data_IF_656895325976
#
_entry.id   IF_656895325976
#
_cell.length_a   1.000
_cell.length_b   1.000
_cell.length_c   1.000
_cell.angle_alpha   90.00
_cell.angle_beta   90.00
_cell.angle_gamma   90.00
#
_symmetry.space_group_name_H-M   'P 1'
#
loop_
_entity.id
_entity.type
_entity.pdbx_description
1 polymer ?
#
# COMPACT_ATOMS: atom_id res chain seq x y z
N UNK A 1 35.98 -38.57 85.65
CA UNK A 1 36.11 -37.24 86.20
C UNK A 1 35.87 -36.20 85.22
N UNK A 2 34.88 -35.61 84.91
CA UNK A 2 34.29 -34.33 84.60
C UNK A 2 32.88 -34.01 84.51
N UNK A 3 32.63 -32.56 84.86
CA UNK A 3 31.21 -32.49 84.95
C UNK A 3 30.52 -31.36 84.04
N UNK A 4 29.50 -32.04 83.53
CA UNK A 4 28.35 -31.51 82.31
C UNK A 4 27.91 -30.38 82.99
N UNK A 5 27.74 -29.07 82.20
CA UNK A 5 27.26 -28.68 82.74
C UNK A 5 25.66 -28.23 81.61
N UNK A 6 24.91 -28.03 81.72
CA UNK A 6 23.93 -27.57 80.80
C UNK A 6 23.71 -26.46 81.30
N UNK A 7 23.64 -25.49 80.03
CA UNK A 7 23.10 -24.26 80.05
C UNK A 7 21.41 -24.09 79.09
N UNK A 8 20.40 -24.14 80.20
CA UNK A 8 18.87 -23.67 79.47
C UNK A 8 18.90 -22.36 78.91
N UNK A 9 18.94 -22.00 77.50
CA UNK A 9 18.54 -21.40 76.84
C UNK A 9 16.77 -20.78 77.00
N UNK A 10 16.79 -19.39 76.91
CA UNK A 10 15.30 -19.20 76.96
C UNK A 10 14.56 -18.91 75.56
N UNK A 11 13.33 -19.49 75.56
CA UNK A 11 12.70 -19.61 73.99
C UNK A 11 12.10 -18.07 73.76
N UNK A 12 13.08 -17.46 72.78
CA UNK A 12 12.01 -15.55 72.79
C UNK A 12 11.16 -16.55 71.41
N UNK A 13 9.91 -16.29 72.05
CA UNK A 13 8.68 -16.29 70.82
C UNK A 13 8.34 -15.30 70.03
N UNK A 14 8.80 -14.73 69.05
CA UNK A 14 8.64 -13.53 68.10
C UNK A 14 7.43 -13.70 67.34
N UNK A 15 5.97 -13.34 68.01
CA UNK A 15 5.72 -12.60 66.89
C UNK A 15 5.42 -12.08 65.84
N UNK A 16 5.53 -12.60 64.68
CA UNK A 16 5.37 -11.73 63.71
C UNK A 16 3.55 -11.91 63.46
N UNK A 17 3.41 -10.56 63.20
CA UNK A 17 2.33 -10.07 62.94
C UNK A 17 2.40 -9.39 61.06
N UNK A 18 2.28 -10.84 60.19
CA UNK A 18 2.22 -10.44 59.05
C UNK A 18 1.00 -9.33 58.42
N UNK A 19 1.88 -8.15 58.50
CA UNK A 19 1.16 -7.24 57.57
C UNK A 19 0.85 -7.93 55.89
N UNK A 20 -0.44 -8.34 55.80
CA UNK A 20 -0.82 -8.91 54.53
C UNK A 20 -1.23 -7.33 53.97
N UNK A 21 -0.05 -6.43 52.65
CA UNK A 21 -0.30 -5.68 51.87
C UNK A 21 -0.75 -6.06 50.94
N UNK A 22 -2.43 -6.17 50.94
CA UNK A 22 -3.37 -6.32 49.61
C UNK A 22 -2.86 -5.31 48.65
N UNK A 23 -2.02 -5.78 47.67
CA UNK A 23 -1.99 -5.14 46.81
C UNK A 23 -2.98 -4.79 45.57
N UNK A 24 -3.82 -3.89 45.47
CA UNK A 24 -4.68 -3.24 45.18
C UNK A 24 -4.01 -2.96 43.81
N UNK A 25 -3.67 -3.30 42.96
CA UNK A 25 -3.72 -3.18 41.77
C UNK A 25 -5.02 -2.88 40.79
N UNK A 26 -4.57 -1.47 40.91
CA UNK A 26 -6.03 -0.38 40.25
C UNK A 26 -5.79 -1.37 38.98
N UNK A 27 -6.62 -2.01 38.40
CA UNK A 27 -7.28 -2.48 37.17
C UNK A 27 -8.06 -1.48 36.78
N UNK A 28 -7.11 -0.59 36.04
CA UNK A 28 -7.76 0.38 34.65
C UNK A 28 -8.59 -0.22 33.92
N UNK A 29 -9.98 0.17 34.00
CA UNK A 29 -10.57 -0.82 33.29
C UNK A 29 -10.73 0.07 32.00
N UNK A 30 -10.53 -0.72 30.73
CA UNK A 30 -10.42 -0.57 29.48
C UNK A 30 -12.04 0.32 29.16
N UNK A 31 -11.36 1.39 28.50
CA UNK A 31 -12.13 2.43 28.05
C UNK A 31 -12.46 1.89 26.31
N UNK A 32 -14.10 1.81 26.22
CA UNK A 32 -14.53 1.46 25.11
C UNK A 32 -15.34 2.43 24.12
N UNK A 33 -14.97 2.03 22.84
CA UNK A 33 -16.35 3.19 22.46
C UNK A 33 -16.93 2.50 21.28
N UNK A 34 -18.07 2.23 21.15
CA UNK A 34 -18.81 1.41 20.12
C UNK A 34 -19.61 2.66 18.96
N UNK A 35 -19.72 2.44 18.15
CA UNK A 35 -20.04 3.04 17.39
C UNK A 35 -21.25 1.87 16.02
N UNK A 36 -21.88 2.40 15.60
CA UNK A 36 -22.47 1.98 14.29
C UNK A 36 -22.02 2.46 13.12
N UNK A 37 -21.85 1.71 12.39
CA UNK A 37 -21.21 2.10 10.44
C UNK A 37 -22.06 1.49 10.11
N UNK A 38 -22.92 2.67 9.29
CA UNK A 38 -23.71 2.36 7.95
C UNK A 38 -22.93 2.01 6.55
N UNK A 39 -23.23 1.49 5.96
CA UNK A 39 -21.96 0.73 4.70
C UNK A 39 -23.24 0.72 3.38
N UNK A 40 -23.52 1.90 2.83
CA UNK A 40 -24.62 1.87 1.64
C UNK A 40 -23.91 1.47 0.50
N UNK A 41 -24.54 0.32 -1.03
CA UNK A 41 -24.33 0.18 -1.26
C UNK A 41 -25.87 0.41 -2.21
N UNK A 42 -25.82 1.89 -2.91
CA UNK A 42 -26.98 1.78 -4.12
C UNK A 42 -26.63 1.43 -5.68
N UNK A 43 -26.11 0.85 -5.91
CA UNK A 43 -25.20 0.36 -7.20
C UNK A 43 -26.14 -1.18 -7.43
N UNK A 44 -26.82 -1.02 -8.81
CA UNK A 44 -27.39 -2.81 -9.42
C UNK A 44 -26.10 -3.76 -9.39
N UNK A 45 -24.84 -3.40 -9.15
CA UNK A 45 -23.91 -4.72 -8.85
C UNK A 45 -23.18 -4.72 -7.46
N UNK A 46 -22.94 -5.55 -7.14
CA UNK A 46 -22.47 -6.30 -5.30
C UNK A 46 -21.50 -5.60 -5.36
N UNK A 47 -20.71 -5.39 -4.52
CA UNK A 47 -19.26 -5.19 -4.08
C UNK A 47 -18.40 -6.78 -3.28
N UNK A 48 -17.57 -6.97 -3.70
CA UNK A 48 -16.63 -7.76 -2.73
C UNK A 48 -15.52 -7.14 -2.96
N UNK A 49 -15.07 -7.49 -1.53
CA UNK A 49 -13.77 -6.92 -1.11
C UNK A 49 -13.91 -5.13 -0.71
N UNK A 50 -14.86 -4.56 -0.67
CA UNK A 50 -15.05 -3.41 -0.79
C UNK A 50 -14.39 -2.43 0.38
N UNK A 51 -13.17 -1.51 0.05
CA UNK A 51 -12.90 -0.91 1.26
C UNK A 51 -13.28 -0.22 1.90
N UNK A 52 -13.13 -0.38 3.22
CA UNK A 52 -13.46 0.67 4.01
C UNK A 52 -12.97 1.87 4.87
N UNK A 53 -12.37 2.56 4.93
CA UNK A 53 -11.52 3.06 5.88
C UNK A 53 -12.35 4.25 6.85
N UNK A 54 -11.94 4.78 8.11
CA UNK A 54 -12.92 5.09 8.87
C UNK A 54 -11.67 6.04 9.49
N UNK A 55 -11.80 7.06 9.72
CA UNK A 55 -10.70 7.91 10.60
C UNK A 55 -10.85 8.02 11.78
N UNK A 56 -10.13 7.68 12.50
CA UNK A 56 -10.19 8.04 14.14
C UNK A 56 -11.05 8.88 14.56
N UNK A 57 -10.10 10.38 14.13
CA UNK A 57 -10.88 11.47 14.31
C UNK A 57 -12.26 11.57 14.51
N UNK A 58 -13.00 11.60 13.32
CA UNK A 58 -14.25 11.28 13.10
C UNK A 58 -15.43 10.92 14.32
N UNK A 59 -14.35 9.97 14.74
CA UNK A 59 -15.72 8.70 15.82
C UNK A 59 -14.86 9.62 17.09
N UNK A 60 -14.06 10.47 17.55
CA UNK A 60 -13.92 11.25 18.44
C UNK A 60 -13.59 10.11 19.97
N UNK A 61 -12.45 9.44 20.15
CA UNK A 61 -12.36 8.52 21.30
C UNK A 61 -11.93 9.78 22.49
N UNK A 62 -12.36 9.74 23.29
CA UNK A 62 -11.90 9.96 24.64
C UNK A 62 -10.96 9.92 24.65
N UNK A 63 -9.75 8.57 24.45
CA UNK A 63 -9.16 7.69 24.83
C UNK A 63 -7.76 7.78 23.53
N UNK A 64 -6.77 7.06 23.92
CA UNK A 64 -6.47 6.59 22.82
C UNK A 64 -6.23 5.34 22.44
N UNK A 65 -6.57 4.79 21.40
CA UNK A 65 -6.87 3.77 20.55
C UNK A 65 -6.09 2.98 20.29
N UNK A 66 -5.79 1.43 21.17
CA UNK A 66 -4.81 0.18 20.90
C UNK A 66 -5.35 -0.62 20.25
N UNK A 67 -6.62 -1.15 20.63
CA UNK A 67 -7.04 -2.02 19.14
C UNK A 67 -8.96 -1.58 18.85
N UNK A 68 -9.21 -2.24 17.77
CA UNK A 68 -10.30 -2.19 17.65
C UNK A 68 -10.88 -3.60 16.37
N UNK A 69 -12.21 -3.60 17.03
CA UNK A 69 -13.23 -4.83 16.21
C UNK A 69 -14.15 -4.27 15.43
N UNK A 70 -14.29 -4.84 14.25
CA UNK A 70 -15.37 -4.72 13.40
C UNK A 70 -16.49 -6.33 13.30
N UNK A 71 -17.78 -5.27 13.40
CA UNK A 71 -18.31 -6.83 13.53
C UNK A 71 -20.14 -6.45 12.22
N UNK A 72 -19.87 -7.92 11.26
CA UNK A 72 -21.32 -7.74 10.99
C UNK A 72 -22.47 -8.72 11.51
N UNK A 73 -23.42 -8.28 12.36
CA UNK A 73 -24.03 -9.30 13.02
C UNK A 73 -23.21 -10.18 14.35
N UNK A 74 -23.24 -11.42 13.98
CA UNK A 74 -21.98 -12.26 14.69
C UNK A 74 -20.73 -12.33 14.50
N UNK A 75 -20.34 -11.91 12.96
CA UNK A 75 -19.48 -12.65 11.66
C UNK A 75 -18.48 -11.14 12.43
N UNK A 76 -17.25 -11.35 12.81
CA UNK A 76 -16.04 -10.75 12.65
C UNK A 76 -15.24 -10.45 11.61
N UNK A 77 -15.28 -9.14 11.13
CA UNK A 77 -14.53 -8.61 9.73
C UNK A 77 -12.99 -8.26 10.36
N UNK A 78 -12.36 -8.92 9.70
CA UNK A 78 -10.72 -8.87 9.62
C UNK A 78 -10.59 -7.04 9.17
N UNK A 79 -9.88 -6.25 10.54
CA UNK A 79 -9.41 -4.91 9.93
C UNK A 79 -8.25 -4.75 11.03
N UNK A 80 -7.79 -3.68 10.54
CA UNK A 80 -6.40 -3.13 10.76
C UNK A 80 -6.43 -1.24 11.54
N UNK A 81 -5.58 -1.11 12.09
CA UNK A 81 -5.39 0.14 12.42
C UNK A 81 -3.87 0.84 12.09
N UNK A 82 -3.90 1.84 11.55
CA UNK A 82 -2.77 1.95 10.54
C UNK A 82 -2.72 3.76 11.03
N UNK A 83 -1.18 3.40 11.75
CA UNK A 83 -0.20 4.97 12.01
C UNK A 83 0.42 5.92 10.72
N UNK A 84 -0.22 6.51 10.26
CA UNK A 84 0.33 7.18 8.40
C UNK A 84 0.61 8.19 8.87
N UNK A 85 1.00 8.58 10.02
CA UNK A 85 2.15 9.92 10.40
C UNK A 85 3.22 9.61 11.19
N UNK A 86 3.46 8.48 11.88
CA UNK A 86 4.12 7.66 12.46
C UNK A 86 4.44 8.26 13.78
N UNK A 87 3.05 8.98 14.55
CA UNK A 87 3.12 9.64 15.73
C UNK A 87 3.15 8.24 16.77
N UNK A 88 2.83 7.20 16.23
CA UNK A 88 2.41 5.73 17.07
C UNK A 88 1.04 5.70 18.07
N UNK A 89 -0.18 6.83 17.22
CA UNK A 89 -1.32 6.57 17.66
C UNK A 89 -1.84 6.05 16.30
N UNK A 90 -2.79 5.19 15.89
CA UNK A 90 -3.77 5.15 15.20
C UNK A 90 -4.08 6.46 14.65
N UNK A 91 -4.42 6.66 13.14
CA UNK A 91 -5.40 7.62 12.24
C UNK A 91 -6.35 6.95 12.04
N UNK A 92 -6.41 5.49 10.78
CA UNK A 92 -7.24 5.30 10.44
C UNK A 92 -7.83 3.71 11.14
N UNK A 93 -8.75 3.31 10.40
CA UNK A 93 -9.36 1.69 10.95
C UNK A 93 -9.89 1.71 9.46
N UNK A 94 -9.10 0.46 8.89
CA UNK A 94 -9.15 -0.19 7.52
C UNK A 94 -9.75 -1.60 7.84
N UNK A 95 -10.84 -1.89 7.13
CA UNK A 95 -11.28 -3.22 6.42
C UNK A 95 -11.85 -3.49 5.37
N UNK A 96 -11.59 -4.66 4.71
CA UNK A 96 -12.65 -4.75 3.64
C UNK A 96 -13.96 -5.85 3.97
N UNK A 97 -15.14 -5.82 2.93
CA UNK A 97 -16.28 -6.29 2.83
C UNK A 97 -16.83 -6.44 1.73
N UNK A 98 -18.06 -7.54 1.68
CA UNK A 98 -18.99 -7.67 0.31
C UNK A 98 -20.01 -6.92 0.60
N UNK A 99 -20.15 -6.04 -0.14
CA UNK A 99 -21.92 -5.32 -0.14
C UNK A 99 -22.64 -6.03 -0.73
N UNK A 100 -23.39 -6.40 -1.03
CA UNK A 100 -25.02 -6.76 -2.17
C UNK A 100 -25.30 -6.06 -2.91
N UNK A 101 -25.82 -5.82 -4.15
CA UNK A 101 -26.49 -5.02 -5.09
C UNK A 101 -27.56 -4.41 -3.97
N UNK A 102 -27.73 -2.77 -4.34
CA UNK A 102 -28.85 -2.15 -3.50
C UNK A 102 -29.06 -2.56 -1.97
N UNK A 103 -28.33 -2.46 -1.23
CA UNK A 103 -27.85 -2.57 0.07
C UNK A 103 -27.42 -2.14 1.04
N UNK A 104 -27.47 -2.14 2.55
CA UNK A 104 -26.68 -1.38 3.37
C UNK A 104 -25.92 -2.30 4.45
N UNK A 105 -25.21 -2.52 4.81
CA UNK A 105 -24.73 -3.23 5.94
C UNK A 105 -24.79 -2.56 6.76
N UNK A 106 -25.00 -3.33 8.34
CA UNK A 106 -25.11 -2.29 9.27
C UNK A 106 -23.66 -2.57 10.21
N UNK A 107 -22.63 -2.40 10.49
CA UNK A 107 -21.44 -2.95 11.41
C UNK A 107 -21.33 -2.05 12.84
N UNK A 108 -21.25 -3.00 13.45
CA UNK A 108 -20.88 -2.64 14.86
C UNK A 108 -19.43 -2.50 15.22
N UNK A 109 -18.40 -1.13 15.63
CA UNK A 109 -17.16 -0.82 15.39
C UNK A 109 -16.95 -0.68 16.94
N UNK A 110 -16.42 -1.76 17.28
CA UNK A 110 -15.60 -1.13 18.74
C UNK A 110 -14.21 -0.83 19.00
N UNK A 111 -14.03 0.27 19.04
CA UNK A 111 -12.59 0.95 19.71
C UNK A 111 -12.45 0.51 21.25
N UNK A 112 -10.94 0.53 21.22
CA UNK A 112 -10.18 0.22 22.91
C UNK A 112 -9.19 0.93 23.14
N UNK A 113 -8.87 0.89 24.34
CA UNK A 113 -7.40 1.19 24.75
C UNK A 113 -6.73 0.51 25.63
N UNK A 114 -7.16 -0.78 25.53
CA UNK A 114 -6.55 -1.81 25.41
C UNK A 114 -5.96 -2.47 24.10
N UNK A 115 -4.74 -2.54 24.17
CA UNK A 115 -4.46 -4.05 23.25
C UNK A 115 -4.91 -5.37 23.09
N UNK A 116 -5.02 -5.44 22.28
CA UNK A 116 -5.65 -7.26 21.54
C UNK A 116 -4.39 -8.04 20.82
N UNK A 117 -4.42 -9.46 21.36
CA UNK A 117 -3.56 -10.34 20.84
C UNK A 117 -4.44 -11.29 19.50
N UNK A 118 -5.13 -10.31 19.25
CA UNK A 118 -6.05 -10.84 17.84
C UNK A 118 -5.42 -10.47 16.77
N UNK A 119 -5.41 -11.47 15.83
CA UNK A 119 -4.23 -11.59 14.58
C UNK A 119 -5.52 -12.12 13.91
N UNK A 120 -5.53 -11.53 12.40
CA UNK A 120 -6.22 -11.74 11.43
C UNK A 120 -5.09 -13.08 10.22
N UNK A 121 -5.72 -13.44 9.43
CA UNK A 121 -4.72 -14.04 8.12
C UNK A 121 -4.57 -12.88 7.36
N UNK A 122 -3.07 -12.62 6.92
CA UNK A 122 -3.44 -11.57 5.88
C UNK A 122 -3.12 -12.00 4.45
N UNK A 123 -3.85 -10.63 4.11
CA UNK A 123 -3.90 -10.72 2.47
C UNK A 123 -3.31 -9.93 1.73
N UNK A 124 -2.43 -8.76 2.57
CA UNK A 124 -1.68 -7.93 1.66
C UNK A 124 -0.59 -8.41 2.22
N UNK A 125 1.02 -8.21 1.58
CA UNK A 125 2.15 -7.82 2.24
C UNK A 125 2.88 -6.77 1.41
N UNK A 126 3.48 -6.48 2.42
CA UNK A 126 4.79 -5.47 2.12
C UNK A 126 6.04 -5.71 2.77
N UNK A 127 7.27 -5.63 1.91
CA UNK A 127 8.57 -5.45 2.54
C UNK A 127 9.46 -4.31 1.93
N UNK A 128 10.12 -3.85 2.59
CA UNK A 128 11.28 -3.62 2.56
C UNK A 128 13.06 -3.75 2.63
N UNK A 129 13.85 -4.33 2.17
CA UNK A 129 14.90 -4.92 2.81
C UNK A 129 16.29 -4.33 1.87
N UNK A 130 17.07 -3.99 3.37
CA UNK A 130 18.47 -3.44 2.51
C UNK A 130 19.53 -4.62 2.92
N UNK A 131 20.79 -4.36 2.11
CA UNK A 131 21.42 -5.56 2.11
C UNK A 131 22.64 -4.61 3.27
N UNK A 132 22.92 -5.68 4.15
CA UNK A 132 24.11 -5.70 5.07
C UNK A 132 25.25 -5.75 4.34
N UNK A 133 26.78 -5.77 5.05
CA UNK A 133 28.30 -6.07 5.07
C UNK A 133 28.44 -7.15 4.60
N UNK A 134 27.38 -8.41 5.23
CA UNK A 134 27.75 -9.27 4.47
C UNK A 134 26.70 -10.33 3.96
N UNK A 135 25.96 -9.38 2.47
CA UNK A 135 24.85 -9.67 1.87
C UNK A 135 23.50 -10.17 2.09
N UNK A 136 23.61 -10.12 3.47
CA UNK A 136 22.17 -10.45 4.19
C UNK A 136 21.15 -9.27 3.96
N UNK A 137 19.90 -9.99 3.84
CA UNK A 137 19.01 -8.45 3.57
C UNK A 137 18.37 -8.65 4.90
N UNK A 138 18.21 -6.81 5.36
CA UNK A 138 17.79 -6.69 6.90
C UNK A 138 16.47 -5.55 6.51
N UNK A 139 15.51 -6.24 6.97
CA UNK A 139 13.82 -5.70 6.90
C UNK A 139 14.22 -4.48 7.31
N UNK A 140 13.95 -3.19 6.56
CA UNK A 140 13.78 -1.60 7.34
C UNK A 140 12.00 -1.33 7.15
N UNK A 141 11.29 -0.37 8.10
CA UNK A 141 10.39 0.39 7.36
C UNK A 141 10.54 1.60 6.84
N UNK A 142 11.54 2.06 6.72
CA UNK A 142 11.69 3.37 6.35
C UNK A 142 13.68 3.60 5.88
N UNK A 143 13.46 4.28 5.00
CA UNK A 143 15.25 5.30 4.69
C UNK A 143 14.98 5.86 4.06
N UNK A 144 15.81 7.10 4.50
CA UNK A 144 15.96 8.64 3.62
C UNK A 144 17.37 8.66 2.89
N UNK A 145 17.43 9.44 1.78
CA UNK A 145 18.86 9.30 1.04
C UNK A 145 18.76 10.66 0.59
N UNK A 146 19.73 11.57 0.33
CA UNK A 146 20.14 12.62 -0.56
C UNK A 146 19.29 12.16 -1.80
N UNK A 147 19.37 12.96 -2.55
CA UNK A 147 19.06 12.98 -3.77
C UNK A 147 19.55 12.54 -5.12
N UNK A 148 21.05 13.24 -4.66
CA UNK A 148 22.19 13.02 -5.35
C UNK A 148 22.78 10.99 -5.19
N UNK A 149 22.01 10.22 -4.54
CA UNK A 149 22.14 8.87 -3.92
C UNK A 149 21.89 7.93 -4.95
N UNK A 150 22.42 7.16 -5.47
CA UNK A 150 21.62 6.19 -5.95
C UNK A 150 21.87 4.40 -5.27
N UNK A 151 20.90 4.01 -4.63
CA UNK A 151 20.84 2.62 -3.41
C UNK A 151 20.12 1.43 -4.23
N UNK A 152 20.17 1.54 -5.60
CA UNK A 152 19.00 0.50 -6.55
C UNK A 152 19.93 -1.03 -6.41
N UNK A 153 21.37 -0.60 -6.16
CA UNK A 153 21.81 -2.35 -5.85
C UNK A 153 21.81 -2.54 -4.31
N UNK A 154 21.26 -1.82 -3.37
CA UNK A 154 21.46 -2.28 -2.14
C UNK A 154 20.10 -2.43 -1.32
N UNK A 155 19.04 -2.34 -2.17
CA UNK A 155 17.63 -2.81 -1.86
C UNK A 155 16.99 -3.98 -2.26
N UNK A 156 16.61 -4.60 -1.76
CA UNK A 156 15.95 -6.16 -2.19
C UNK A 156 14.55 -5.28 -3.12
N UNK A 157 14.72 -6.01 -4.10
CA UNK A 157 13.36 -5.26 -5.35
C UNK A 157 14.13 -3.66 -5.51
N UNK A 158 14.88 -3.54 -5.29
CA UNK A 158 15.05 -1.86 -5.90
C UNK A 158 14.51 -1.08 -5.04
N UNK A 159 13.66 -1.09 -4.19
CA UNK A 159 12.74 -0.60 -3.08
C UNK A 159 12.03 -1.17 -2.51
N UNK A 160 10.86 -0.83 -1.95
CA UNK A 160 9.56 -1.44 -1.47
C UNK A 160 8.68 -1.87 -2.86
N UNK A 161 8.00 -2.81 -2.03
CA UNK A 161 7.94 -3.75 -2.72
C UNK A 161 6.41 -4.47 -1.86
N UNK A 162 5.56 -4.54 -2.74
CA UNK A 162 4.09 -4.60 -1.95
C UNK A 162 3.38 -5.96 -2.93
N UNK A 163 2.27 -6.75 -2.16
CA UNK A 163 1.55 -7.65 -2.76
C UNK A 163 -0.14 -7.92 -2.37
N UNK A 164 -0.76 -7.87 -2.85
CA UNK A 164 -2.23 -8.81 -2.45
C UNK A 164 -2.11 -10.21 -3.19
N UNK A 165 -3.18 -11.00 -2.94
CA UNK A 165 -3.57 -12.19 -3.33
C UNK A 165 -3.12 -12.66 -5.27
N UNK A 166 -3.55 -11.37 -5.26
CA UNK A 166 -4.10 -11.14 -6.81
C UNK A 166 -2.07 -10.33 -7.56
N UNK A 167 -1.65 -9.51 -7.20
CA UNK A 167 -0.71 -8.74 -7.95
C UNK A 167 0.51 -8.10 -7.32
N UNK A 168 1.70 -8.01 -7.65
CA UNK A 168 2.89 -7.65 -6.82
C UNK A 168 3.13 -6.52 -7.52
N UNK A 169 3.03 -4.85 -7.06
CA UNK A 169 3.81 -3.98 -7.85
C UNK A 169 5.60 -3.90 -6.28
N UNK A 170 6.53 -2.80 -7.44
CA UNK A 170 7.34 -2.32 -6.58
C UNK A 170 7.78 -0.88 -7.03
N UNK A 171 7.98 -0.05 -6.19
CA UNK A 171 8.81 1.11 -6.28
C UNK A 171 10.19 1.37 -7.20
N UNK A 172 10.41 2.19 -7.48
CA UNK A 172 11.98 1.85 -7.64
C UNK A 172 12.92 3.30 -6.85
N UNK A 173 13.31 2.91 -5.93
CA UNK A 173 13.74 4.30 -4.89
C UNK A 173 15.10 4.77 -5.58
N UNK A 174 14.86 5.68 -6.20
CA UNK A 174 15.81 6.73 -7.62
C UNK A 174 14.65 7.73 -8.19
N UNK A 175 15.55 8.57 -8.62
CA UNK A 175 15.23 9.78 -9.29
C UNK A 175 13.69 9.24 -10.01
N UNK A 176 13.89 8.43 -10.68
CA UNK A 176 12.51 7.49 -11.56
C UNK A 176 11.26 7.50 -10.70
N UNK A 177 11.16 6.81 -9.64
CA UNK A 177 10.19 6.48 -8.49
C UNK A 177 9.40 5.44 -9.83
N UNK A 178 9.64 4.76 -10.67
CA UNK A 178 9.03 4.21 -11.43
C UNK A 178 7.98 2.96 -10.76
N UNK A 179 7.04 2.75 -11.50
CA UNK A 179 6.13 1.55 -10.85
C UNK A 179 6.14 0.38 -11.71
N UNK A 180 6.88 -0.49 -11.09
CA UNK A 180 7.26 -1.74 -12.02
C UNK A 180 6.30 -2.65 -11.45
N UNK A 181 6.17 -4.53 -11.86
CA UNK A 181 5.17 -5.07 -11.60
C UNK A 181 5.58 -6.31 -11.50
N UNK A 182 5.41 -7.17 -11.25
CA UNK A 182 5.42 -9.10 -10.89
C UNK A 182 4.20 -9.97 -11.44
N UNK A 183 4.40 -10.58 -12.63
CA UNK A 183 3.49 -11.30 -12.91
C UNK A 183 2.92 -12.28 -12.33
N UNK A 184 2.27 -12.97 -11.29
CA UNK A 184 2.03 -13.74 -10.72
C UNK A 184 0.73 -15.21 -11.89
N UNK A 185 1.55 -16.13 -11.56
CA UNK A 185 0.75 -17.40 -12.02
C UNK A 185 -0.35 -18.03 -11.50
N UNK A 186 -0.10 -17.91 -9.96
CA UNK A 186 -1.47 -18.27 -9.56
C UNK A 186 -1.93 -17.14 -8.36
N UNK A 187 -3.16 -17.49 -7.90
CA UNK A 187 -3.13 -16.35 -6.45
C UNK A 187 -2.48 -17.00 -5.35
N UNK A 188 -1.85 -15.69 -4.18
CA UNK A 188 -0.99 -16.03 -3.68
C UNK A 188 0.29 -14.70 -2.98
N UNK A 189 1.10 -14.97 -2.20
CA UNK A 189 1.84 -14.29 -1.65
C UNK A 189 3.40 -15.03 -2.34
N UNK A 190 3.91 -14.20 -3.07
CA UNK A 190 4.96 -14.27 -3.49
C UNK A 190 6.64 -13.82 -3.61
N UNK A 191 6.23 -12.46 -3.33
CA UNK A 191 7.66 -11.24 -3.33
C UNK A 191 8.57 -11.50 -1.90
N UNK A 192 8.08 -12.33 -0.86
CA UNK A 192 8.90 -12.47 0.22
C UNK A 192 9.66 -13.57 -0.20
N UNK A 193 9.59 -14.26 -1.11
CA UNK A 193 10.23 -15.94 -1.27
C UNK A 193 10.79 -15.34 -2.15
N UNK A 194 10.04 -14.93 -3.34
CA UNK A 194 11.19 -14.24 -4.57
C UNK A 194 12.06 -12.64 -4.55
N UNK A 195 13.08 -12.62 -5.55
CA UNK A 195 13.33 -11.31 -5.40
C UNK A 195 12.97 -10.64 -6.77
N UNK A 196 11.78 -10.54 -7.10
CA UNK A 196 11.31 -10.33 -8.52
C UNK A 196 11.74 -10.95 -9.10
N UNK A 197 12.80 -12.01 -9.31
CA UNK A 197 13.63 -12.81 -9.79
C UNK A 197 13.70 -14.09 -9.73
N UNK A 198 12.59 -14.82 -9.74
CA UNK A 198 12.70 -16.36 -8.68
C UNK A 198 13.57 -16.78 -9.64
N UNK A 199 13.83 -18.47 -8.92
CA UNK A 199 14.89 -19.31 -9.44
C UNK A 199 14.07 -20.49 -10.14
N UNK A 200 14.86 -20.76 -11.26
CA UNK A 200 14.12 -22.04 -11.76
C UNK A 200 13.50 -23.29 -10.68
N UNK A 201 13.57 -23.11 -9.53
CA UNK A 201 12.70 -24.64 -8.65
C UNK A 201 12.02 -23.19 -8.26
N UNK A 202 11.52 -22.11 -8.05
CA UNK A 202 10.31 -21.07 -7.88
C UNK A 202 9.19 -20.86 -9.02
N UNK A 203 10.06 -21.22 -10.28
CA UNK A 203 9.30 -20.96 -11.46
C UNK A 203 8.70 -22.21 -11.41
N UNK A 204 9.57 -23.34 -11.08
CA UNK A 204 9.11 -25.04 -11.20
C UNK A 204 7.58 -25.64 -10.35
N UNK A 205 7.48 -24.24 -9.40
CA UNK A 205 6.60 -24.72 -8.21
C UNK A 205 5.31 -23.70 -8.24
N UNK A 206 5.49 -22.63 -9.81
CA UNK A 206 4.28 -21.71 -10.28
C UNK A 206 4.51 -20.48 -9.97
N UNK A 207 5.31 -20.13 -9.48
CA UNK A 207 5.71 -18.74 -8.96
C UNK A 207 6.12 -17.97 -10.27
N UNK A 208 5.64 -16.88 -10.28
CA UNK A 208 5.41 -15.60 -11.80
C UNK A 208 6.38 -15.25 -11.57
N UNK A 209 7.17 -13.73 -12.30
CA UNK A 209 8.35 -13.84 -12.52
C UNK A 209 8.08 -11.55 -12.82
N UNK A 210 9.43 -11.46 -12.82
CA UNK A 210 9.04 -9.72 -13.94
C UNK A 210 8.49 -9.82 -15.24
N UNK A 211 7.58 -9.28 -15.39
CA UNK A 211 7.22 -9.44 -16.60
C UNK A 211 7.15 -7.99 -17.64
N UNK A 212 7.75 -6.78 -17.19
CA UNK A 212 8.20 -5.64 -17.62
C UNK A 212 9.08 -4.64 -17.57
N UNK A 213 9.81 -4.87 -18.66
CA UNK A 213 11.07 -3.84 -18.46
C UNK A 213 10.87 -2.14 -18.55
N UNK A 214 10.63 -1.45 -17.37
CA UNK A 214 9.81 -0.52 -17.01
C UNK A 214 10.58 0.92 -18.03
N UNK A 215 11.91 0.62 -17.79
CA UNK A 215 13.09 1.64 -18.40
C UNK A 215 12.98 2.79 -17.70
N UNK A 216 13.00 3.96 -18.53
CA UNK A 216 12.95 5.47 -17.88
C UNK A 216 11.32 5.97 -18.06
N UNK A 217 10.38 4.79 -18.32
CA UNK A 217 8.97 5.14 -18.83
C UNK A 217 8.62 5.48 -17.26
N UNK A 218 7.53 5.67 -17.20
CA UNK A 218 6.11 5.89 -15.86
C UNK A 218 5.96 4.23 -15.37
N UNK A 219 5.97 3.70 -15.88
CA UNK A 219 5.63 1.78 -15.85
C UNK A 219 4.16 1.36 -15.61
N UNK A 220 3.67 1.55 -14.67
CA UNK A 220 2.41 1.69 -14.37
C UNK A 220 2.04 2.44 -13.83
N UNK A 221 1.60 3.68 -14.07
CA UNK A 221 1.05 5.16 -13.57
C UNK A 221 1.86 5.80 -12.76
N UNK A 222 3.52 5.68 -12.48
CA UNK A 222 4.36 6.57 -11.70
C UNK A 222 3.89 7.88 -12.13
N UNK A 223 3.85 9.14 -11.18
CA UNK A 223 3.68 10.77 -11.30
C UNK A 223 5.33 10.92 -11.89
N UNK A 224 5.28 11.84 -12.72
CA UNK A 224 6.25 12.88 -13.77
C UNK A 224 5.76 13.77 -13.94
N UNK A 225 7.19 14.56 -13.67
CA UNK A 225 7.19 15.66 -14.20
C UNK A 225 6.78 15.92 -15.69
N UNK A 226 6.61 17.25 -16.12
CA UNK A 226 6.59 17.56 -17.65
C UNK A 226 7.03 18.66 -17.86
N UNK A 227 7.98 18.86 -18.67
CA UNK A 227 8.87 19.57 -19.77
C UNK A 227 7.86 20.52 -20.86
N UNK A 228 7.01 20.00 -20.95
CA UNK A 228 5.89 20.46 -22.04
C UNK A 228 5.82 19.58 -23.65
N UNK A 229 7.02 18.66 -23.22
CA UNK A 229 6.98 17.71 -24.35
C UNK A 229 6.82 16.27 -24.25
N UNK A 230 7.73 16.01 -23.11
CA UNK A 230 7.64 14.71 -22.58
C UNK A 230 7.52 14.82 -21.03
N UNK A 231 7.43 13.20 -20.40
CA UNK A 231 7.42 13.02 -18.78
C UNK A 231 8.98 13.12 -18.48
N UNK A 232 9.36 13.80 -17.22
CA UNK A 232 10.36 13.68 -16.49
C UNK A 232 10.56 13.22 -15.56
N UNK A 233 12.09 12.96 -15.03
CA UNK A 233 12.18 12.55 -14.01
C UNK A 233 11.66 13.57 -12.94
N UNK A 234 11.69 13.09 -11.17
CA UNK A 234 11.60 13.71 -9.82
C UNK A 234 12.68 14.35 -9.66
N UNK A 235 13.53 15.12 -10.09
CA UNK A 235 15.04 15.61 -9.88
C UNK A 235 15.02 17.28 -10.34
N UNK A 236 15.85 17.91 -9.82
CA UNK A 236 16.70 18.10 -8.58
C UNK A 236 15.73 17.86 -7.20
N UNK A 237 16.07 17.07 -6.23
CA UNK A 237 15.51 16.77 -5.05
C UNK A 237 16.60 17.08 -3.87
N UNK A 238 16.41 17.61 -2.81
CA UNK A 238 17.09 17.30 -1.32
C UNK A 238 17.47 16.15 -0.87
N UNK A 239 16.26 15.46 -0.80
CA UNK A 239 15.83 14.04 -0.50
C UNK A 239 14.85 12.82 -0.86
N UNK A 240 14.91 12.23 -0.67
CA UNK A 240 13.90 11.05 -0.84
C UNK A 240 13.95 10.57 0.40
N UNK A 241 12.46 9.98 0.71
CA UNK A 241 12.30 8.96 1.57
C UNK A 241 11.67 8.01 1.25
N UNK A 242 11.93 6.69 1.23
CA UNK A 242 10.45 5.70 1.09
C UNK A 242 10.58 5.02 2.53
N UNK A 243 8.86 4.81 2.83
CA UNK A 243 8.56 4.16 4.07
C UNK A 243 7.36 3.28 3.65
N UNK A 244 7.05 2.12 4.47
CA UNK A 244 6.27 1.23 4.66
C UNK A 244 5.46 1.62 5.72
N UNK A 245 3.82 2.56 5.68
CA UNK A 245 3.05 2.61 6.90
C UNK A 245 2.44 1.31 7.44
N UNK A 246 2.00 0.76 6.31
CA UNK A 246 1.39 -0.70 6.70
C UNK A 246 1.44 -1.46 5.62
N UNK A 247 1.27 -2.89 6.19
CA UNK A 247 1.52 -3.81 5.49
C UNK A 247 0.56 -5.13 6.10
N UNK A 248 -0.64 -4.88 5.94
CA UNK A 248 -1.47 -5.99 6.14
C UNK A 248 -2.57 -5.81 7.64
N UNK A 249 -3.65 -6.88 7.73
CA UNK A 249 -3.87 -8.25 7.25
C UNK A 249 -4.63 -7.26 5.65
N UNK A 250 -5.35 -6.05 6.17
CA UNK A 250 -6.28 -6.00 4.90
C UNK A 250 -5.79 -4.88 4.23
N UNK A 251 -4.66 -4.03 4.41
CA UNK A 251 -3.92 -3.17 2.60
C UNK A 251 -2.47 -3.28 3.39
N UNK A 252 -2.02 -2.81 2.04
CA UNK A 252 -0.54 -2.14 2.58
C UNK A 252 -0.59 -0.95 1.82
N UNK A 253 0.35 -0.01 2.79
CA UNK A 253 0.16 1.66 2.89
C UNK A 253 1.97 1.98 2.41
N UNK A 254 2.44 2.85 1.13
CA UNK A 254 3.76 2.79 0.82
C UNK A 254 3.75 4.36 0.17
N UNK A 255 5.00 5.01 1.31
CA UNK A 255 4.76 6.43 1.00
C UNK A 255 6.33 6.79 0.53
N UNK A 256 6.22 7.29 -0.92
CA UNK A 256 7.28 8.54 -1.39
C UNK A 256 7.49 9.82 -1.26
N UNK A 257 8.36 10.12 -0.57
CA UNK A 257 8.76 11.63 -0.19
C UNK A 257 9.57 12.10 -1.18
N UNK A 258 9.61 12.97 -1.96
CA UNK A 258 10.55 14.21 -2.31
C UNK A 258 10.71 15.65 -1.57
N UNK A 259 11.96 15.46 -1.04
CA UNK A 259 11.90 17.10 -0.19
C UNK A 259 12.62 17.99 -1.09
N UNK A 260 11.81 19.16 -0.92
CA UNK A 260 12.75 21.06 -2.47
C UNK A 260 12.84 19.95 -3.70
N UNK A 261 11.98 19.47 -4.14
CA UNK A 261 12.01 19.19 -5.82
C UNK A 261 11.81 21.15 -6.27
N UNK A 262 12.79 20.99 -6.95
CA UNK A 262 13.02 22.40 -7.57
C UNK A 262 12.49 22.36 -8.79
N UNK A 263 11.38 22.37 -9.33
CA UNK A 263 10.33 22.33 -9.69
C UNK A 263 9.76 23.58 -11.05
N UNK A 264 9.44 23.53 -12.06
CA UNK A 264 9.24 24.63 -12.98
C UNK A 264 9.13 26.20 -12.01
N UNK A 265 10.13 26.37 -11.53
CA UNK A 265 10.33 27.72 -10.29
C UNK A 265 9.85 27.69 -9.04
N UNK A 266 9.56 26.43 -8.73
CA UNK A 266 8.89 26.03 -7.50
C UNK A 266 9.45 25.33 -6.61
N UNK A 267 9.76 25.29 -5.41
CA UNK A 267 9.85 23.86 -4.29
C UNK A 267 9.15 23.56 -3.86
N UNK A 268 9.11 22.06 -4.26
CA UNK A 268 7.89 21.08 -4.38
C UNK A 268 8.63 20.27 -2.55
N UNK A 269 7.17 19.86 -1.41
CA UNK A 269 7.30 18.80 -0.73
C UNK A 269 6.58 18.11 -1.33
N UNK A 270 6.43 16.68 -2.03
CA UNK A 270 5.87 16.13 -2.73
C UNK A 270 5.86 14.34 -1.51
N UNK A 271 4.46 13.95 -1.34
CA UNK A 271 4.37 12.67 -1.19
C UNK A 271 3.40 11.85 -1.93
N UNK A 272 4.48 10.71 -2.36
CA UNK A 272 3.25 9.73 -3.25
C UNK A 272 2.93 8.68 -2.32
N UNK A 273 1.99 8.31 -1.84
CA UNK A 273 0.96 7.20 -1.57
C UNK A 273 0.84 6.40 -2.48
N UNK A 274 0.90 4.76 -2.29
CA UNK A 274 0.26 3.72 -2.62
C UNK A 274 -0.27 2.51 -1.79
N UNK A 275 -1.88 2.69 -2.08
CA UNK A 275 -2.45 1.77 -1.49
C UNK A 275 -3.16 1.15 -1.53
N UNK A 276 -2.50 -0.19 -1.59
CA UNK A 276 -2.68 -2.01 -2.36
C UNK A 276 -4.06 -2.43 -0.68
N UNK A 277 -5.25 -2.87 -1.48
CA UNK A 277 -6.40 -3.39 -0.67
C UNK A 277 -6.65 -5.36 -0.84
N UNK A 278 -6.66 -5.68 0.13
CA UNK A 278 -6.97 -7.14 0.02
C UNK A 278 -7.77 -7.69 -1.07
N UNK A 279 -7.55 -8.18 -2.27
CA UNK A 279 -8.61 -8.94 -3.16
C UNK A 279 -8.68 -8.02 -4.11
N UNK A 280 -8.06 -7.27 -4.06
CA UNK A 280 -7.54 -6.12 -5.27
C UNK A 280 -6.49 -6.51 -5.72
N UNK A 281 -6.75 -5.74 -7.51
CA UNK A 281 -5.70 -5.89 -8.27
C UNK A 281 -5.02 -4.46 -8.42
N UNK A 282 -5.70 -3.42 -8.15
CA UNK A 282 -5.86 -1.97 -8.54
C UNK A 282 -5.29 -1.05 -7.21
N UNK A 283 -4.28 -0.28 -7.25
CA UNK A 283 -3.64 0.50 -6.60
C UNK A 283 -4.26 1.69 -6.30
N UNK A 284 -4.15 2.42 -5.20
CA UNK A 284 -4.96 3.68 -5.13
C UNK A 284 -3.59 4.76 -5.01
N UNK A 285 -3.43 5.81 -5.64
CA UNK A 285 -2.17 6.57 -5.62
C UNK A 285 -2.96 7.89 -5.10
N UNK A 286 -2.14 8.42 -3.83
CA UNK A 286 -2.59 9.22 -3.61
C UNK A 286 -1.22 10.34 -3.92
N UNK A 287 -1.54 11.20 -4.13
CA UNK A 287 -0.36 12.48 -4.30
C UNK A 287 -0.50 13.62 -3.49
N UNK A 288 0.29 14.16 -2.56
CA UNK A 288 0.71 15.28 -1.56
C UNK A 288 1.02 16.14 -2.23
N UNK A 289 1.11 17.78 -1.57
CA UNK A 289 2.09 18.52 -1.28
C UNK A 289 1.82 19.35 -0.22
N UNK A 290 3.01 19.47 0.31
CA UNK A 290 2.81 20.30 1.73
C UNK A 290 1.91 22.11 1.60
N UNK A 291 1.90 22.78 -0.02
CA UNK A 291 1.24 23.43 -0.03
C UNK A 291 0.61 23.59 -1.43
N UNK A 292 -0.62 24.13 -1.31
CA UNK A 292 -1.15 24.18 -2.71
C UNK A 292 -0.93 24.63 -4.05
N UNK A 293 -1.12 23.44 -4.97
CA UNK A 293 0.15 24.51 -6.54
C UNK A 293 -0.59 25.37 -7.15
N UNK A 294 0.47 26.11 -7.92
CA UNK A 294 0.22 27.14 -8.31
C UNK A 294 -0.07 27.00 -10.24
N UNK A 295 0.53 26.92 -10.85
CA UNK A 295 0.54 26.23 -12.08
C UNK A 295 1.66 25.12 -12.27
N UNK A 296 1.84 24.50 -11.53
CA UNK A 296 2.81 23.21 -11.72
C UNK A 296 1.83 22.12 -13.01
N UNK A 297 3.17 21.66 -13.46
CA UNK A 297 2.41 20.63 -14.56
C UNK A 297 2.63 19.24 -14.45
N UNK A 298 2.41 18.31 -14.22
CA UNK A 298 2.72 17.08 -14.12
C UNK A 298 2.52 15.87 -15.26
N UNK A 299 2.69 15.02 -15.25
CA UNK A 299 2.34 13.49 -16.19
C UNK A 299 2.29 12.72 -15.54
N UNK A 300 1.06 11.19 -15.70
CA UNK A 300 1.30 10.08 -15.69
C UNK A 300 0.59 9.67 -16.65
N UNK A 301 0.39 8.30 -16.66
CA UNK A 301 -0.12 7.02 -17.74
C UNK A 301 0.75 5.84 -17.33
N UNK A 302 1.06 5.42 -18.78
CA UNK A 302 1.42 3.51 -18.79
C UNK A 302 2.73 3.66 -19.59
N UNK A 303 3.50 2.86 -19.95
CA UNK A 303 4.28 2.26 -20.38
C UNK A 303 3.64 2.38 -22.06
N UNK A 304 4.61 2.91 -23.15
CA UNK A 304 4.92 2.50 -24.27
C UNK A 304 5.20 0.98 -24.98
N UNK A 305 4.72 0.13 -24.71
CA UNK A 305 5.48 -0.81 -25.09
C UNK A 305 5.32 -1.31 -26.65
N UNK A 306 6.49 -1.62 -27.16
CA UNK A 306 6.67 -1.36 -29.02
C UNK A 306 5.46 -2.37 -29.03
N UNK A 307 4.76 -1.79 -30.09
CA UNK A 307 4.07 -2.37 -30.55
C UNK A 307 2.71 -3.11 -30.27
N UNK A 308 2.47 -2.80 -29.06
CA UNK A 308 1.59 -2.55 -28.39
C UNK A 308 0.38 -2.17 -28.93
N UNK A 309 -1.20 -2.23 -28.64
CA UNK A 309 -2.55 -2.23 -28.24
C UNK A 309 -2.76 -1.07 -27.23
N UNK A 310 -2.83 0.00 -27.76
CA UNK A 310 -3.30 1.06 -26.62
C UNK A 310 -5.16 1.77 -26.83
N UNK A 311 -5.35 1.86 -25.84
CA UNK A 311 -7.00 2.24 -25.08
C UNK A 311 -7.09 3.61 -25.07
N UNK A 312 -8.07 4.48 -24.91
CA UNK A 312 -7.95 5.88 -24.12
C UNK A 312 -9.54 5.81 -23.94
N UNK A 313 -10.06 6.05 -23.09
CA UNK A 313 -11.44 6.86 -23.09
C UNK A 313 -11.58 8.73 -23.46
N UNK A 314 -10.14 9.24 -23.37
CA UNK A 314 -9.88 10.47 -23.43
C UNK A 314 -10.46 11.29 -22.60
N UNK A 315 -11.18 10.51 -21.27
CA UNK A 315 -11.59 11.21 -19.99
C UNK A 315 -10.78 10.56 -18.41
N UNK A 316 -9.50 10.38 -19.10
CA UNK A 316 -9.06 9.73 -17.71
C UNK A 316 -8.27 8.27 -17.56
N UNK A 317 -8.91 7.51 -18.30
CA UNK A 317 -8.39 6.08 -18.51
C UNK A 317 -7.61 5.84 -19.40
N UNK A 318 -6.45 5.63 -19.40
CA UNK A 318 -5.39 5.30 -20.71
C UNK A 318 -4.93 3.52 -20.31
N UNK A 319 -4.69 3.14 -21.25
CA UNK A 319 -4.16 1.45 -21.05
C UNK A 319 -3.44 0.86 -22.01
N UNK A 320 -2.43 -0.03 -21.93
CA UNK A 320 -1.99 -0.90 -22.98
C UNK A 320 -1.99 -2.35 -22.73
N UNK A 321 -2.01 -2.84 -23.78
CA UNK A 321 -1.55 -4.20 -23.85
C UNK A 321 -0.83 -4.44 -25.12
N UNK A 322 0.57 -5.19 -24.55
CA UNK A 322 2.03 -5.30 -24.96
C UNK A 322 2.65 -6.64 -25.11
N UNK A 323 3.47 -7.25 -25.59
CA UNK A 323 4.47 -8.14 -25.46
C UNK A 323 5.90 -7.60 -25.39
N UNK A 324 6.53 -7.62 -24.53
CA UNK A 324 8.16 -7.63 -24.81
C UNK A 324 9.02 -8.15 -23.87
N UNK A 325 10.01 -7.80 -24.03
CA UNK A 325 10.85 -8.37 -22.60
C UNK A 325 10.93 -7.86 -21.40
N UNK A 326 11.20 -8.70 -20.81
CA UNK A 326 11.02 -8.49 -19.02
C UNK A 326 12.30 -7.54 -18.77
N UNK A 327 13.09 -8.00 -18.80
CA UNK A 327 14.84 -7.74 -18.63
C UNK A 327 15.19 -7.23 -20.01
N UNK A 328 16.88 -6.81 -20.10
CA UNK A 328 17.62 -6.71 -20.83
C UNK A 328 18.38 -7.82 -21.37
N UNK A 329 18.49 -9.37 -20.25
CA UNK A 329 18.68 -10.63 -21.28
C UNK A 329 18.08 -11.13 -22.01
N UNK A 330 17.93 -10.75 -23.37
CA UNK A 330 17.08 -11.68 -24.31
C UNK A 330 17.47 -12.84 -24.46
N UNK A 331 18.38 -13.65 -23.88
CA UNK A 331 18.63 -14.60 -24.17
C UNK A 331 18.24 -15.75 -23.21
N UNK A 332 18.18 -15.35 -21.91
CA UNK A 332 17.28 -16.33 -21.05
C UNK A 332 16.22 -15.73 -20.65
N UNK A 333 15.56 -14.72 -20.68
CA UNK A 333 14.20 -14.83 -20.83
C UNK A 333 13.22 -14.77 -22.16
N UNK A 334 12.28 -15.06 -21.74
CA UNK A 334 11.21 -14.59 -22.91
C UNK A 334 10.52 -14.03 -22.52
N UNK A 335 9.60 -13.22 -24.20
CA UNK A 335 8.69 -12.48 -23.74
C UNK A 335 7.69 -12.84 -22.74
N UNK A 336 7.23 -11.47 -22.79
CA UNK A 336 5.92 -11.58 -21.77
C UNK A 336 5.07 -10.40 -22.24
N UNK A 337 3.64 -11.13 -21.82
CA UNK A 337 1.99 -9.61 -22.59
C UNK A 337 1.91 -9.75 -21.19
N UNK A 338 1.30 -8.12 -21.46
CA UNK A 338 0.98 -7.69 -20.25
C UNK A 338 0.33 -6.64 -20.21
N UNK A 339 -1.18 -6.50 -19.58
CA UNK A 339 -2.13 -5.36 -19.67
C UNK A 339 -1.62 -4.27 -18.34
N UNK A 340 -1.35 -3.01 -18.59
CA UNK A 340 -0.88 -2.11 -17.65
C UNK A 340 -2.40 -0.91 -18.13
N UNK A 341 -2.25 -0.38 -17.08
CA UNK A 341 -3.76 0.45 -17.10
C UNK A 341 -3.82 1.79 -16.32
N UNK A 342 -4.13 2.92 -16.33
CA UNK A 342 -4.34 3.75 -15.22
C UNK A 342 -5.46 5.33 -15.53
N UNK A 343 -6.27 5.52 -14.32
CA UNK A 343 -7.61 6.00 -14.53
C UNK A 343 -7.47 7.34 -13.29
N UNK A 344 -7.36 8.35 -14.02
CA UNK A 344 -7.27 9.67 -13.39
C UNK A 344 -8.66 10.42 -13.27
N UNK A 345 -8.90 11.21 -12.45
CA UNK A 345 -10.31 12.32 -12.29
C UNK A 345 -10.26 12.94 -13.62
N UNK A 346 -11.13 13.83 -14.52
CA UNK A 346 -11.26 13.73 -15.44
C UNK A 346 -11.18 15.71 -15.34
N UNK A 347 -11.52 16.18 -14.11
CA UNK A 347 -11.09 17.69 -14.31
C UNK A 347 -9.19 17.85 -14.09
N UNK A 348 -8.35 16.51 -13.39
CA UNK A 348 -7.22 16.82 -13.51
C UNK A 348 -6.26 17.16 -14.79
N UNK A 349 -7.35 16.29 -16.16
CA UNK A 349 -7.05 16.74 -17.57
C UNK A 349 -6.15 17.76 -17.86
N UNK A 350 -5.76 17.84 -18.35
CA UNK A 350 -4.84 19.40 -19.04
C UNK A 350 -5.03 18.95 -21.03
N UNK A 351 -4.25 17.83 -20.85
CA UNK A 351 -4.34 17.20 -22.49
C UNK A 351 -3.82 15.88 -22.21
N UNK A 352 -4.05 14.76 -23.38
CA UNK A 352 -3.76 13.59 -23.55
C UNK A 352 -2.77 13.86 -24.39
N UNK A 353 -1.71 12.86 -24.33
CA UNK A 353 -0.72 13.11 -25.31
C UNK A 353 0.47 11.28 -25.08
N UNK A 354 1.25 11.48 -25.94
CA UNK A 354 2.44 10.31 -26.08
C UNK A 354 3.68 11.10 -26.24
N UNK A 355 4.80 10.78 -25.21
CA UNK A 355 6.28 10.46 -25.70
C UNK A 355 7.19 9.36 -26.13
N UNK A 356 7.95 9.22 -26.18
CA UNK A 356 8.73 7.82 -26.57
C UNK A 356 8.47 6.58 -26.30
N UNK A 357 8.47 6.71 -24.54
CA UNK A 357 7.92 5.87 -23.82
C UNK A 357 6.74 5.55 -23.66
N UNK A 358 5.75 6.31 -23.49
CA UNK A 358 4.84 6.46 -22.35
C UNK A 358 3.23 6.78 -23.26
N UNK A 359 2.51 6.38 -23.13
CA UNK A 359 1.19 6.47 -23.35
C UNK A 359 0.84 7.89 -21.84
N UNK A 360 0.35 9.43 -22.21
CA UNK A 360 0.27 10.04 -20.68
C UNK A 360 -1.25 11.33 -20.84
N UNK A 361 -1.55 10.85 -19.89
CA UNK A 361 -2.36 12.47 -19.63
C UNK A 361 -1.48 13.62 -18.91
N UNK A 362 -1.43 14.56 -18.97
CA UNK A 362 -1.18 16.16 -18.52
C UNK A 362 -2.01 16.17 -17.57
N UNK A 363 -1.15 16.63 -16.06
CA UNK A 363 -2.35 16.65 -15.12
C UNK A 363 -1.78 18.30 -14.26
N UNK A 364 -2.86 18.88 -14.43
CA UNK A 364 -3.23 20.52 -13.72
C UNK A 364 -3.99 19.76 -12.10
N UNK A 365 -3.28 20.64 -11.44
CA UNK A 365 -4.09 20.86 -10.01
C UNK A 365 -3.94 22.30 -9.36
N UNK A 366 -4.22 22.78 -9.84
CA UNK A 366 -4.24 24.49 -9.85
C UNK A 366 -5.29 24.68 -8.44
N UNK A 367 -4.32 25.16 -7.13
CA UNK A 367 -5.13 25.55 -6.01
C UNK A 367 -5.37 24.12 -5.05
N UNK A 368 -4.96 23.09 -5.52
CA UNK A 368 -5.12 21.70 -4.87
C UNK A 368 -4.20 21.53 -4.42
N UNK A 369 -3.38 21.10 -2.82
CA UNK A 369 -2.86 20.33 -2.24
C UNK A 369 -2.55 19.08 -2.54
N UNK A 370 -3.54 18.15 -3.22
CA UNK A 370 -3.80 16.66 -3.42
C UNK A 370 -4.49 16.26 -4.19
N UNK A 371 -4.36 15.03 -4.84
CA UNK A 371 -5.33 14.42 -5.65
C UNK A 371 -5.14 12.95 -5.76
N UNK A 372 -6.20 12.08 -6.30
CA UNK A 372 -6.18 10.59 -6.25
C UNK A 372 -6.53 10.30 -7.72
N UNK A 373 -5.47 9.23 -8.22
CA UNK A 373 -6.04 8.59 -9.34
C UNK A 373 -5.71 7.03 -8.92
N UNK A 374 -5.78 6.22 -9.91
CA UNK A 374 -5.33 4.74 -9.81
C UNK A 374 -4.72 3.85 -10.63
N UNK A 375 -3.95 2.79 -10.53
CA UNK A 375 -3.39 1.90 -11.45
C UNK A 375 -3.68 0.65 -11.27
N UNK A 376 -3.53 0.15 -12.20
CA UNK A 376 -3.80 -1.39 -12.14
C UNK A 376 -2.95 -2.62 -13.59
N UNK A 377 -2.89 -3.49 -13.17
CA UNK A 377 -2.39 -4.23 -14.75
C UNK A 377 -2.81 -5.78 -14.75
N UNK A 378 -2.35 -6.58 -15.48
CA UNK A 378 -2.60 -8.06 -15.64
C UNK A 378 -1.61 -8.65 -16.84
N UNK A 379 -1.00 -9.52 -15.65
CA UNK A 379 0.08 -10.72 -17.18
C UNK A 379 -0.85 -11.57 -17.47
N UNK A 380 0.08 -11.79 -18.96
CA UNK A 380 -0.85 -13.15 -19.21
C UNK A 380 -0.77 -14.13 -18.51
N UNK A 381 0.34 -14.40 -18.48
CA UNK A 381 0.71 -15.36 -17.51
C UNK A 381 -0.21 -16.31 -16.08
N UNK A 382 -0.88 -14.91 -15.69
CA UNK A 382 -2.41 -15.51 -14.79
C UNK A 382 -2.92 -16.29 -15.26
N UNK A 383 -3.24 -17.60 -14.58
CA UNK A 383 -3.93 -18.10 -14.72
C UNK A 383 -5.41 -18.03 -14.34
N UNK A 384 -5.52 -17.06 -13.66
CA UNK A 384 -6.79 -15.69 -13.45
C UNK A 384 -7.23 -14.83 -14.00
N UNK A 385 -5.67 -14.18 -14.78
CA UNK A 385 -6.19 -12.76 -15.42
C UNK A 385 -7.03 -12.93 -16.60
N UNK A 386 -6.63 -11.83 -17.57
CA UNK A 386 -7.03 -11.75 -18.81
C UNK A 386 -6.04 -11.86 -19.81
N UNK A 387 -6.58 -12.62 -21.09
CA UNK A 387 -5.88 -13.26 -22.00
C UNK A 387 -5.45 -12.30 -23.53
N UNK A 388 -6.16 -11.83 -23.66
CA UNK A 388 -6.45 -11.20 -24.85
C UNK A 388 -6.58 -9.68 -24.34
N UNK A 389 -6.28 -8.56 -25.68
CA UNK A 389 -6.26 -7.56 -25.42
C UNK A 389 -8.09 -6.60 -24.77
N UNK A 390 -8.88 -7.62 -25.99
CA UNK A 390 -10.31 -7.34 -25.80
C UNK A 390 -10.93 -7.24 -24.39
N UNK A 391 -10.36 -8.80 -23.70
CA UNK A 391 -10.29 -8.56 -22.35
C UNK A 391 -10.26 -7.54 -21.18
N UNK A 392 -8.97 -7.50 -21.77
CA UNK A 392 -8.22 -6.37 -20.72
C UNK A 392 -9.08 -5.23 -21.00
N UNK A 393 -9.50 -4.57 -22.44
CA UNK A 393 -9.90 -3.60 -22.38
C UNK A 393 -11.25 -3.04 -21.82
N UNK A 394 -12.36 -4.15 -21.78
CA UNK A 394 -13.51 -4.12 -20.94
C UNK A 394 -13.55 -4.29 -19.85
N UNK A 395 -12.36 -4.73 -19.29
CA UNK A 395 -12.23 -4.97 -17.75
C UNK A 395 -11.90 -3.56 -17.62
N UNK A 396 -10.96 -2.83 -17.72
CA UNK A 396 -10.76 -1.42 -17.24
C UNK A 396 -11.73 -0.28 -18.06
N UNK A 397 -12.45 -0.60 -18.69
CA UNK A 397 -13.99 0.37 -18.90
C UNK A 397 -14.60 -0.01 -17.65
N UNK A 398 -15.03 -1.27 -17.18
CA UNK A 398 -15.87 -1.72 -15.99
C UNK A 398 -15.38 -1.45 -15.01
N UNK A 399 -13.97 -1.35 -14.72
CA UNK A 399 -13.38 -0.93 -13.96
C UNK A 399 -13.19 0.85 -13.17
N UNK A 400 -13.30 1.35 -14.26
CA UNK A 400 -13.76 3.19 -14.35
C UNK A 400 -15.01 3.15 -13.95
N UNK A 401 -15.65 2.45 -14.10
CA UNK A 401 -17.54 2.70 -13.54
C UNK A 401 -17.37 2.38 -12.16
N UNK A 402 -16.63 1.31 -11.74
CA UNK A 402 -16.47 0.48 -10.52
C UNK A 402 -15.79 1.66 -9.58
N UNK A 403 -14.76 2.47 -10.11
CA UNK A 403 -13.71 3.08 -9.32
C UNK A 403 -14.77 4.47 -9.03
N UNK A 404 -15.77 4.89 -9.67
CA UNK A 404 -17.02 5.45 -9.36
C UNK A 404 -17.85 5.62 -8.64
N UNK A 405 -18.26 4.29 -8.37
CA UNK A 405 -19.30 3.51 -7.55
C UNK A 405 -19.08 2.73 -6.36
N UNK A 406 -18.09 3.62 -5.65
CA UNK A 406 -18.00 3.26 -4.20
C UNK A 406 -19.12 3.22 -3.10
N UNK A 407 -19.10 2.44 -2.09
CA UNK A 407 -20.08 2.65 -1.33
C UNK A 407 -19.94 3.72 -0.24
N UNK A 408 -21.36 3.74 -0.20
CA UNK A 408 -21.04 5.10 1.14
C UNK A 408 -21.29 4.65 2.59
N UNK A 409 -20.18 5.37 2.91
CA UNK A 409 -19.78 5.01 4.70
C UNK A 409 -20.29 6.21 5.73
N UNK A 410 -21.21 5.74 6.30
CA UNK A 410 -21.94 6.69 7.97
C UNK A 410 -21.56 6.05 9.08
N UNK A 411 -21.02 7.12 9.44
CA UNK A 411 -20.40 6.86 11.36
C UNK A 411 -21.64 7.16 12.04
N UNK A 412 -22.13 6.80 12.60
CA UNK A 412 -23.26 6.61 13.95
C UNK A 412 -22.98 6.73 15.29
#
# INVERSE_FOLDING_TARGET
MNFNQKTTKPLIMLCMTGFFVADLQNKVLAEELVRTVEVSNEWKTGKQDEPVVLRLSDMSPSFRVRSATVWDGTKEIPSQLDDLDGDRKADELAFVLDVPAQSVKKLKVVLSSEKTDRTYPARVYAEMLVSDKNGKHVPISSLTIPGTSNVYNQLHHHGPAFESDQVAYRIYFDKKQTVDIYGKFNKGFEIRESQFYPTDEQLARGFGDDVLLVGNSCGVGALKGWDGKKATHIEPVASLTETIRAYGPVRTVTDIVSTDWQYQGSELQMTVRYILYAGHRDCEVQVHFAEPLKNEVFSTGVLNIKGSSSFSDHKGLVACWGTDWPVNDTVKYAKETVGVATCLPSDLIKNETQDAANYLYVIGAEGRSSFTYHITFTSMKETFGYKTKEDWFAFVQKWKKELHQSCQVEVK
#
